data_IF_197407756385
#
_entry.id   IF_197407756385
#
_cell.length_a   1.000
_cell.length_b   1.000
_cell.length_c   1.000
_cell.angle_alpha   90.00
_cell.angle_beta   90.00
_cell.angle_gamma   90.00
#
_symmetry.space_group_name_H-M   'P 1'
#
loop_
_entity.id
_entity.type
_entity.pdbx_description
1 polymer ?
#
# COMPACT_ATOMS: atom_id res chain seq x y z
N UNK A 1 17.88 -11.46 13.65
CA UNK A 1 17.13 -11.50 14.03
C UNK A 1 15.72 -10.90 14.34
N UNK A 2 14.97 -10.89 15.03
CA UNK A 2 13.65 -10.52 15.41
C UNK A 2 13.82 -8.93 14.99
N UNK A 3 14.48 -8.33 15.59
CA UNK A 3 15.07 -6.71 15.34
C UNK A 3 14.92 -6.52 13.96
N UNK A 4 16.04 -7.67 13.55
CA UNK A 4 16.22 -7.14 11.77
C UNK A 4 15.25 -7.45 11.13
N UNK A 5 14.27 -8.58 11.34
CA UNK A 5 12.55 -8.57 10.64
C UNK A 5 12.23 -7.84 10.78
N UNK A 6 11.78 -7.00 12.24
CA UNK A 6 10.61 -5.84 12.76
C UNK A 6 11.21 -4.40 11.80
N UNK A 7 12.71 -4.25 11.81
CA UNK A 7 13.34 -3.15 11.01
C UNK A 7 12.86 -3.42 9.79
N UNK A 8 13.10 -4.13 8.82
CA UNK A 8 12.85 -4.65 7.37
C UNK A 8 11.34 -4.11 7.43
N UNK A 9 10.70 -4.95 8.01
CA UNK A 9 8.85 -4.80 7.82
C UNK A 9 8.67 -3.20 7.66
N UNK A 10 9.57 -2.44 9.22
CA UNK A 10 9.11 -0.85 8.88
C UNK A 10 9.58 -0.19 7.50
N UNK A 11 10.78 -0.76 7.34
CA UNK A 11 11.31 0.13 5.62
C UNK A 11 10.69 -0.31 4.56
N UNK A 12 9.90 -1.32 4.87
CA UNK A 12 8.99 -1.62 3.75
C UNK A 12 7.96 -0.80 3.50
N UNK A 13 7.42 -0.55 4.64
CA UNK A 13 6.17 0.23 5.28
C UNK A 13 6.61 1.71 4.61
N UNK A 14 7.70 2.19 5.24
CA UNK A 14 7.79 3.20 4.41
C UNK A 14 8.15 3.87 3.14
N UNK A 15 9.25 2.60 2.44
CA UNK A 15 9.07 2.80 1.01
C UNK A 15 7.75 2.58 0.73
N UNK A 16 6.68 2.09 0.80
CA UNK A 16 5.70 2.02 0.87
C UNK A 16 4.59 3.44 0.60
N UNK A 17 4.98 4.18 1.20
CA UNK A 17 4.19 5.33 1.99
C UNK A 17 5.03 6.15 0.80
N UNK A 18 6.46 6.56 1.05
CA UNK A 18 6.78 7.55 -0.14
C UNK A 18 6.70 7.36 -1.33
N UNK A 19 6.90 5.73 -1.82
CA UNK A 19 6.74 5.71 -3.59
C UNK A 19 5.09 5.92 -4.09
N UNK A 20 4.17 4.92 -3.06
CA UNK A 20 2.60 5.26 -3.25
C UNK A 20 2.66 6.76 -3.23
N UNK A 21 2.82 7.40 -2.07
CA UNK A 21 2.39 9.00 -2.06
C UNK A 21 2.54 9.85 -3.06
N UNK A 22 3.39 9.48 -3.87
CA UNK A 22 4.05 10.00 -5.59
C UNK A 22 2.88 10.04 -6.71
N UNK A 23 1.95 8.85 -6.04
CA UNK A 23 1.46 9.06 -7.07
C UNK A 23 -0.27 9.69 -7.46
N UNK A 24 -0.60 9.87 -8.22
CA UNK A 24 -1.45 10.89 -9.06
C UNK A 24 -2.72 10.73 -7.94
N UNK A 25 -3.36 11.81 -7.15
CA UNK A 25 -4.55 11.61 -6.35
C UNK A 25 -4.19 10.93 -4.82
N UNK A 26 -2.95 9.99 -5.03
CA UNK A 26 -2.94 9.84 -3.88
C UNK A 26 -2.49 10.01 -2.58
N UNK A 27 -3.70 9.70 -1.05
CA UNK A 27 -3.47 10.57 -0.29
C UNK A 27 -2.67 9.31 0.86
N UNK A 28 -1.75 9.57 1.48
CA UNK A 28 -1.07 8.84 3.02
C UNK A 28 -1.82 9.31 3.92
N UNK A 29 -2.87 8.47 4.89
CA UNK A 29 -3.57 8.91 5.54
C UNK A 29 -2.97 8.90 6.97
N UNK A 30 -2.22 8.51 7.38
CA UNK A 30 -1.57 7.91 8.93
C UNK A 30 0.31 8.29 9.00
N UNK A 31 0.58 8.58 10.01
CA UNK A 31 2.25 8.72 9.68
C UNK A 31 2.83 7.39 9.76
N UNK A 32 3.10 6.99 9.31
CA UNK A 32 4.20 5.51 8.95
C UNK A 32 5.34 5.18 10.09
N UNK A 33 5.14 5.15 11.17
CA UNK A 33 6.12 4.53 12.32
C UNK A 33 6.37 3.58 12.77
N UNK A 34 5.37 2.78 12.31
CA UNK A 34 5.85 0.89 11.94
C UNK A 34 5.39 0.30 10.59
N UNK A 35 4.92 -0.99 10.26
CA UNK A 35 4.74 -1.59 9.48
C UNK A 35 3.24 -1.54 8.67
N UNK A 36 2.52 -0.29 8.98
CA UNK A 36 1.17 -0.18 8.39
C UNK A 36 0.90 1.00 7.98
N UNK A 37 0.61 1.15 6.76
CA UNK A 37 0.12 1.83 5.52
C UNK A 37 -1.49 2.22 5.27
N UNK A 38 -1.75 3.66 5.69
CA UNK A 38 -3.20 3.65 5.36
C UNK A 38 -2.98 4.67 4.02
N UNK A 39 -4.01 4.11 3.31
CA UNK A 39 -3.67 5.17 1.54
C UNK A 39 -5.16 5.50 0.97
N UNK A 40 -5.61 6.23 0.22
CA UNK A 40 -6.74 6.64 -0.51
C UNK A 40 -6.14 7.38 -1.45
N UNK A 41 -7.20 7.49 -2.71
CA UNK A 41 -7.50 7.90 -4.11
C UNK A 41 -8.25 9.56 -3.49
N UNK A 42 -8.78 9.87 -4.73
CA UNK A 42 -9.48 11.15 -4.99
C UNK A 42 -10.67 11.16 -4.30
N UNK A 43 -11.38 9.66 -4.14
CA UNK A 43 -12.52 9.72 -3.99
C UNK A 43 -13.18 7.91 -3.71
N UNK A 44 -13.71 7.39 -2.96
CA UNK A 44 -14.11 5.79 -2.17
C UNK A 44 -14.04 4.77 -3.60
N UNK A 45 -14.56 5.46 -4.88
CA UNK A 45 -14.84 4.76 -6.31
C UNK A 45 -13.73 4.46 -7.07
N UNK A 46 -12.84 5.16 -6.73
CA UNK A 46 -11.23 5.31 -7.37
C UNK A 46 -10.53 4.05 -6.49
N UNK A 47 -10.95 4.43 -5.18
CA UNK A 47 -10.28 3.87 -4.24
C UNK A 47 -9.98 2.19 -3.89
N UNK A 48 -11.65 2.01 -4.44
CA UNK A 48 -11.76 0.88 -4.88
C UNK A 48 -11.27 0.33 -5.88
N UNK A 49 -11.65 0.79 -7.12
CA UNK A 49 -11.28 0.19 -8.63
C UNK A 49 -9.71 -0.28 -8.39
N UNK A 50 -8.67 0.74 -7.74
CA UNK A 50 -7.30 0.68 -7.52
C UNK A 50 -6.92 -0.28 -6.86
N UNK A 51 -7.91 -0.77 -5.43
CA UNK A 51 -7.35 -2.33 -4.40
C UNK A 51 -8.34 -3.06 -5.54
N UNK A 52 -9.11 -3.33 -6.11
CA UNK A 52 -9.40 -4.64 -7.21
C UNK A 52 -8.67 -4.71 -8.23
N UNK A 53 -7.85 -3.93 -8.88
CA UNK A 53 -6.99 -3.92 -10.13
C UNK A 53 -5.38 -4.52 -9.44
N UNK A 54 -5.27 -4.29 -8.44
CA UNK A 54 -3.96 -4.26 -7.70
C UNK A 54 -4.29 -5.89 -7.47
N UNK A 55 -5.42 -6.37 -6.63
CA UNK A 55 -5.93 -7.65 -5.94
C UNK A 55 -5.48 -8.77 -7.45
N UNK A 56 -6.51 -7.72 -8.27
CA UNK A 56 -6.45 -8.86 -9.44
C UNK A 56 -4.89 -9.06 -10.35
N UNK A 57 -4.22 -8.56 -9.86
CA UNK A 57 -2.62 -8.51 -10.72
C UNK A 57 -2.18 -9.48 -10.61
N UNK A 58 -2.76 -10.33 -9.13
CA UNK A 58 -1.87 -11.35 -8.06
C UNK A 58 -0.43 -10.90 -7.27
N UNK A 59 -0.03 -9.92 -7.64
CA UNK A 59 1.03 -9.26 -7.34
C UNK A 59 0.86 -8.85 -5.78
N UNK A 60 -0.36 -8.43 -5.21
CA UNK A 60 -0.17 -8.08 -3.68
C UNK A 60 -2.03 -8.69 -3.43
N UNK A 61 -1.87 -9.09 -2.43
CA UNK A 61 -3.05 -8.79 -1.25
C UNK A 61 -3.31 -8.08 -0.10
N UNK A 62 -4.28 -7.14 -0.20
CA UNK A 62 -4.07 -6.20 0.86
C UNK A 62 -5.76 -5.76 1.10
N UNK A 63 -6.04 -5.36 2.25
CA UNK A 63 -7.81 -5.58 2.61
C UNK A 63 -8.00 -3.77 2.52
N UNK A 64 -9.23 -3.86 1.87
CA UNK A 64 -10.30 -2.60 2.05
C UNK A 64 -10.19 -2.36 3.52
N UNK A 65 -10.55 -0.86 3.53
CA UNK A 65 -10.82 -0.46 5.71
C UNK A 65 -11.61 0.43 5.27
N UNK A 66 -12.22 1.07 6.76
CA UNK A 66 -12.76 2.56 6.73
C UNK A 66 -12.12 3.51 7.55
N UNK A 67 -11.81 4.63 7.38
CA UNK A 67 -10.76 5.98 7.71
C UNK A 67 -11.39 7.53 7.84
N UNK A 68 -12.24 7.68 8.83
CA UNK A 68 -13.18 8.59 9.07
C UNK A 68 -14.25 8.97 8.11
N UNK A 69 -14.78 7.91 8.47
CA UNK A 69 -16.42 7.54 7.24
C UNK A 69 -15.92 7.29 5.87
N UNK A 70 -14.54 7.26 5.70
CA UNK A 70 -14.34 6.90 4.02
C UNK A 70 -13.44 5.71 3.94
N UNK A 71 -13.32 5.19 2.38
CA UNK A 71 -12.80 4.14 1.74
C UNK A 71 -11.90 4.13 1.90
N UNK A 72 -10.84 3.10 2.59
CA UNK A 72 -8.88 3.40 2.36
C UNK A 72 -8.45 2.16 2.20
N UNK A 73 -7.69 1.83 1.65
CA UNK A 73 -6.53 0.46 1.31
C UNK A 73 -5.48 0.80 2.59
N UNK A 74 -5.58 -0.51 3.31
CA UNK A 74 -4.30 -0.95 4.74
C UNK A 74 -3.19 -1.92 3.84
N UNK A 75 -2.51 -1.59 3.67
CA UNK A 75 -1.24 -2.69 3.96
C UNK A 75 -1.01 -2.56 5.38
N UNK A 76 -0.30 -3.70 5.38
CA UNK A 76 0.47 -4.23 7.01
C UNK A 76 1.75 -5.57 6.19
N UNK A 77 2.65 -4.90 6.51
CA UNK A 77 3.88 -5.66 6.21
C UNK A 77 4.28 -6.40 7.35
N UNK A 78 3.95 -7.38 7.46
CA UNK A 78 4.52 -8.94 8.72
C UNK A 78 4.61 -9.90 8.30
N UNK A 79 4.60 -10.30 6.85
CA UNK A 79 5.23 -11.41 6.34
C UNK A 79 6.88 -11.72 5.93
N UNK A 80 7.25 -12.24 7.14
CA UNK A 80 8.55 -12.20 6.76
C UNK A 80 9.61 -12.89 5.46
N UNK A 81 8.53 -13.24 4.71
CA UNK A 81 9.07 -13.60 3.55
C UNK A 81 9.02 -12.47 2.46
N UNK A 82 8.45 -11.20 2.66
CA UNK A 82 8.59 -9.86 2.03
C UNK A 82 10.01 -9.61 1.70
N UNK A 83 10.31 -9.07 0.52
CA UNK A 83 11.46 -8.55 0.05
C UNK A 83 11.10 -7.61 -0.80
N UNK A 84 12.30 -6.69 -1.07
CA UNK A 84 12.29 -5.75 -1.53
C UNK A 84 11.65 -5.46 -3.29
N UNK A 85 11.78 -6.95 -3.80
CA UNK A 85 11.01 -7.24 -5.16
C UNK A 85 9.53 -7.31 -5.23
N UNK A 86 9.44 -7.54 -4.07
CA UNK A 86 7.41 -7.84 -3.50
C UNK A 86 7.16 -6.35 -3.33
N UNK A 87 7.54 -5.88 -2.77
CA UNK A 87 7.56 -4.00 -2.72
C UNK A 87 7.57 -3.50 -4.15
N UNK A 88 8.81 -3.29 -4.88
CA UNK A 88 8.44 -2.94 -6.18
C UNK A 88 7.38 -3.76 -7.33
N UNK A 89 7.81 -4.74 -7.22
CA UNK A 89 6.27 -5.06 -7.80
C UNK A 89 4.86 -5.08 -7.35
N UNK A 90 4.30 -4.95 -6.46
CA UNK A 90 3.26 -4.17 -5.67
C UNK A 90 3.38 -2.56 -5.73
N UNK A 91 4.38 -1.91 -6.07
CA UNK A 91 4.48 -0.31 -6.23
C UNK A 91 4.09 0.06 -7.72
N UNK A 92 4.59 -0.79 -8.70
CA UNK A 92 4.33 -1.15 -10.13
C UNK A 92 3.09 -1.57 -10.47
N UNK A 93 2.24 -2.22 -9.13
CA UNK A 93 1.16 -3.33 -9.83
C UNK A 93 -0.15 -1.83 -9.27
N UNK A 94 0.33 -0.55 -8.19
CA UNK A 94 -0.54 0.54 -7.93
C UNK A 94 -0.21 1.73 -9.48
N UNK A 95 0.84 1.74 -9.75
CA UNK A 95 1.38 2.54 -11.15
C UNK A 95 0.26 2.36 -12.08
N UNK A 96 0.17 1.15 -12.52
CA UNK A 96 -0.75 0.61 -13.24
C UNK A 96 -1.94 0.65 -13.13
N UNK A 97 -2.58 0.71 -12.08
CA UNK A 97 -4.03 0.79 -11.52
C UNK A 97 -4.46 2.05 -11.77
N UNK A 98 -3.71 3.05 -11.43
CA UNK A 98 -3.96 4.42 -11.35
C UNK A 98 -3.67 5.01 -12.94
N UNK A 99 -2.91 4.30 -13.40
CA UNK A 99 -2.95 5.17 -15.01
C UNK A 99 -4.03 4.31 -16.25
N UNK A 100 -4.84 3.25 -16.00
CA UNK A 100 -5.75 2.73 -16.42
C UNK A 100 -7.16 3.65 -16.47
N UNK A 101 -7.16 4.88 -15.69
CA UNK A 101 -8.04 5.69 -15.20
C UNK A 101 -8.11 7.12 -15.91
#
# INVERSE_FOLDING_TARGET
GVAELVDRCCRHAQRFADELGRLPSCEILNEVVLNQVLLRFADDEITHAVLEAVQRSGEAWMSGTTWNDRFAIRISVSNWRTSDDDVSRTIAAFERAVGTG
#
